data_IF_688639864314
#
_entry.id   IF_688639864314
#
_cell.length_a   1.000
_cell.length_b   1.000
_cell.length_c   1.000
_cell.angle_alpha   90.00
_cell.angle_beta   90.00
_cell.angle_gamma   90.00
#
_symmetry.space_group_name_H-M   'P 1'
#
loop_
_entity.id
_entity.type
_entity.pdbx_description
1 polymer ?
#
# COMPACT_ATOMS: atom_id res chain seq x y z
N UNK A 1 -13.11 40.39 -8.42
CA UNK A 1 -14.50 40.91 -8.42
C UNK A 1 -15.36 39.95 -7.51
N UNK A 2 -15.42 40.98 -6.10
CA UNK A 2 -16.23 40.45 -4.70
C UNK A 2 -17.31 40.00 -4.81
N UNK A 3 -17.64 39.43 -4.06
CA UNK A 3 -18.74 38.15 -4.37
C UNK A 3 -20.13 39.03 -3.64
N UNK A 4 -20.93 38.78 -4.23
CA UNK A 4 -22.25 39.52 -3.93
C UNK A 4 -22.45 39.05 -2.49
N UNK A 5 -23.41 40.16 -1.60
CA UNK A 5 -24.14 40.14 -0.66
C UNK A 5 -25.32 39.40 -1.29
N UNK A 6 -26.06 38.83 -0.02
CA UNK A 6 -27.27 38.45 -0.06
C UNK A 6 -26.80 37.15 -1.13
N UNK A 7 -26.10 36.17 -1.27
CA UNK A 7 -25.93 34.79 -2.04
C UNK A 7 -26.75 34.06 -0.87
N UNK A 8 -27.27 32.67 -1.19
CA UNK A 8 -27.18 31.53 -0.11
C UNK A 8 -25.87 30.70 -0.03
N UNK A 9 -25.57 29.89 0.49
CA UNK A 9 -24.20 29.16 1.21
C UNK A 9 -23.90 28.89 -0.31
N UNK A 10 -24.80 28.20 -1.03
CA UNK A 10 -24.56 27.03 -2.14
C UNK A 10 -23.93 28.39 -2.77
N UNK A 11 -24.80 29.48 -3.64
CA UNK A 11 -24.07 30.22 -4.73
C UNK A 11 -22.70 31.15 -4.35
N UNK A 12 -22.69 30.90 -2.58
CA UNK A 12 -21.29 31.61 -2.43
C UNK A 12 -20.24 30.62 -2.55
N UNK A 13 -20.71 29.50 -2.42
CA UNK A 13 -19.29 28.27 -3.21
C UNK A 13 -19.21 28.26 -4.26
N UNK A 14 -19.99 28.15 -5.25
CA UNK A 14 -19.95 27.98 -6.94
C UNK A 14 -19.30 29.45 -6.75
N UNK A 15 -20.08 30.70 -6.85
CA UNK A 15 -18.86 31.81 -7.05
C UNK A 15 -17.51 31.83 -6.78
N UNK A 16 -17.12 31.44 -5.57
CA UNK A 16 -15.65 31.15 -4.65
C UNK A 16 -14.73 30.25 -5.81
N UNK A 17 -15.50 29.71 -6.74
CA UNK A 17 -14.41 28.57 -7.64
C UNK A 17 -14.74 29.19 -8.79
N UNK A 18 -15.22 29.83 -9.13
CA UNK A 18 -15.51 30.87 -10.56
C UNK A 18 -14.38 30.31 -11.53
N UNK A 19 -12.93 30.83 -11.14
CA UNK A 19 -11.48 30.75 -11.38
C UNK A 19 -11.31 29.23 -11.80
N UNK A 20 -11.98 28.31 -11.20
CA UNK A 20 -11.58 26.94 -12.20
C UNK A 20 -12.36 26.97 -13.27
N UNK A 21 -13.67 27.87 -13.36
CA UNK A 21 -14.44 27.46 -14.52
C UNK A 21 -13.67 28.55 -15.80
N UNK A 22 -13.31 29.60 -14.71
CA UNK A 22 -12.34 30.87 -15.76
C UNK A 22 -11.66 29.73 -16.74
N UNK A 23 -10.31 29.47 -15.54
CA UNK A 23 -9.19 28.56 -16.42
C UNK A 23 -9.61 27.35 -16.98
N UNK A 24 -11.18 27.05 -17.06
CA UNK A 24 -10.89 25.88 -18.01
C UNK A 24 -12.08 26.13 -19.12
N UNK A 25 -11.74 27.35 -19.26
CA UNK A 25 -12.59 28.09 -20.76
C UNK A 25 -13.94 27.83 -20.83
N UNK A 26 -14.72 27.69 -19.40
CA UNK A 26 -16.25 27.67 -19.33
C UNK A 26 -16.81 26.46 -18.50
N UNK A 27 -17.89 26.92 -18.63
CA UNK A 27 -18.58 25.03 -18.02
C UNK A 27 -18.94 23.98 -18.97
N UNK A 28 -19.11 24.99 -20.49
CA UNK A 28 -19.43 23.84 -21.58
C UNK A 28 -18.86 22.68 -21.78
N UNK A 29 -17.53 22.79 -21.78
CA UNK A 29 -16.46 21.81 -21.78
C UNK A 29 -16.83 20.25 -20.74
N UNK A 30 -17.26 20.36 -19.79
CA UNK A 30 -18.43 19.19 -18.39
C UNK A 30 -19.45 19.04 -19.47
N UNK A 31 -20.07 20.19 -19.86
CA UNK A 31 -21.31 19.52 -20.68
C UNK A 31 -21.30 18.28 -21.82
N UNK A 32 -22.14 17.59 -21.99
CA UNK A 32 -22.50 16.35 -22.82
C UNK A 32 -23.79 16.02 -23.38
N UNK A 33 -24.14 15.64 -24.60
CA UNK A 33 -25.66 16.05 -24.68
C UNK A 33 -26.77 17.13 -23.67
N UNK A 34 -26.46 17.70 -23.42
CA UNK A 34 -27.23 19.57 -22.50
C UNK A 34 -27.21 19.25 -20.98
N UNK A 35 -26.43 17.92 -20.88
CA UNK A 35 -26.09 17.55 -19.50
C UNK A 35 -24.54 17.39 -18.74
N UNK A 36 -24.71 18.37 -17.63
CA UNK A 36 -23.20 18.59 -17.15
C UNK A 36 -22.83 17.12 -17.03
N UNK A 37 -21.94 17.09 -16.81
CA UNK A 37 -21.02 15.63 -16.35
C UNK A 37 -19.76 15.51 -15.55
N UNK A 38 -20.44 15.37 -14.11
CA UNK A 38 -19.51 15.21 -12.91
C UNK A 38 -18.39 14.49 -13.25
N UNK A 39 -18.22 13.69 -13.83
CA UNK A 39 -16.94 12.75 -14.14
C UNK A 39 -15.92 13.97 -14.90
N UNK A 40 -16.59 14.60 -16.02
CA UNK A 40 -15.63 15.68 -16.58
C UNK A 40 -14.89 16.61 -15.99
N UNK A 41 -15.89 17.01 -14.85
CA UNK A 41 -15.42 18.07 -14.11
C UNK A 41 -14.93 17.51 -13.13
N UNK A 42 -14.34 16.20 -12.86
CA UNK A 42 -13.85 15.26 -11.86
C UNK A 42 -12.65 15.20 -12.28
N UNK A 43 -12.35 15.11 -13.16
CA UNK A 43 -10.90 14.59 -14.21
C UNK A 43 -10.49 15.83 -14.63
N UNK A 44 -10.53 17.07 -14.95
CA UNK A 44 -10.21 18.56 -14.77
C UNK A 44 -9.82 18.98 -13.43
N UNK A 45 -10.37 18.38 -12.45
CA UNK A 45 -9.91 18.98 -10.97
C UNK A 45 -9.02 18.24 -10.58
N UNK A 46 -9.09 16.93 -11.03
CA UNK A 46 -8.02 15.87 -10.74
C UNK A 46 -6.83 15.42 -11.99
N UNK A 47 -5.87 16.22 -12.28
CA UNK A 47 -5.36 15.64 -13.66
C UNK A 47 -4.71 14.45 -13.28
N UNK A 48 -4.48 13.58 -14.70
CA UNK A 48 -4.49 12.33 -14.41
C UNK A 48 -2.86 12.34 -13.90
N UNK A 49 -2.87 11.83 -12.86
CA UNK A 49 -1.36 11.21 -11.66
C UNK A 49 -0.60 10.22 -12.64
N UNK A 50 0.80 10.47 -11.64
CA UNK A 50 1.72 9.83 -12.07
C UNK A 50 1.26 8.07 -12.39
N UNK A 51 1.64 7.21 -13.09
CA UNK A 51 1.39 5.73 -13.39
C UNK A 51 2.20 5.06 -12.68
N UNK A 52 1.88 4.42 -11.33
CA UNK A 52 2.48 3.94 -10.41
C UNK A 52 2.48 2.39 -10.45
N UNK A 53 4.20 2.03 -10.85
CA UNK A 53 3.75 0.67 -10.74
C UNK A 53 3.56 -0.55 -9.90
N UNK A 54 3.23 -0.07 -9.02
CA UNK A 54 2.34 -0.81 -7.90
C UNK A 54 0.96 -0.94 -8.14
N UNK A 55 0.19 -0.22 -8.71
CA UNK A 55 -1.16 -0.20 -8.81
C UNK A 55 -2.00 -1.51 -9.25
N UNK A 56 -1.26 -2.76 -9.70
CA UNK A 56 -2.20 -3.67 -10.32
C UNK A 56 -1.74 -4.57 -9.12
N UNK A 57 -0.60 -4.38 -8.32
CA UNK A 57 -0.53 -5.32 -7.19
C UNK A 57 -1.48 -5.08 -5.76
N UNK A 58 -1.90 -3.86 -6.28
CA UNK A 58 -2.76 -3.11 -4.85
C UNK A 58 -3.78 -2.83 -4.89
N UNK A 59 -4.76 -2.38 -6.56
CA UNK A 59 -6.43 -2.39 -6.70
C UNK A 59 -7.30 -3.34 -7.23
N UNK A 60 -6.06 -4.46 -7.84
CA UNK A 60 -6.79 -5.32 -8.32
C UNK A 60 -6.57 -6.59 -7.74
N UNK A 61 -5.76 -6.82 -6.21
CA UNK A 61 -5.43 -7.82 -5.60
C UNK A 61 -6.66 -8.66 -4.53
N UNK A 62 -6.17 -10.19 -5.01
CA UNK A 62 -7.53 -11.10 -4.35
C UNK A 62 -6.89 -11.56 -2.91
N UNK A 63 -5.72 -10.46 -2.38
CA UNK A 63 -5.01 -10.70 -1.16
C UNK A 63 -6.21 -9.74 -0.12
N UNK A 64 -6.16 -9.43 1.04
CA UNK A 64 -7.35 -9.35 2.49
C UNK A 64 -7.04 -7.67 2.08
N UNK A 65 -8.16 -7.38 2.23
CA UNK A 65 -8.13 -5.54 2.25
C UNK A 65 -7.21 -5.07 3.16
N UNK A 66 -6.78 -5.54 4.11
CA UNK A 66 -6.60 -4.64 5.56
C UNK A 66 -4.79 -5.24 5.03
N UNK A 67 -4.49 -6.34 4.41
CA UNK A 67 -3.04 -6.91 3.62
C UNK A 67 -2.96 -5.69 2.80
N UNK A 68 -3.67 -5.57 2.02
CA UNK A 68 -3.15 -5.00 0.76
C UNK A 68 -2.91 -3.74 1.65
N UNK A 69 -3.69 -3.35 1.98
CA UNK A 69 -3.77 -2.09 2.79
C UNK A 69 -2.76 -1.48 3.15
N UNK A 70 -1.74 -2.27 4.08
CA UNK A 70 -0.55 -2.13 4.75
C UNK A 70 0.75 -2.04 3.57
N UNK A 71 0.14 -2.99 2.58
CA UNK A 71 1.48 -2.82 1.53
C UNK A 71 1.25 -1.97 0.87
N UNK A 72 0.31 -0.88 1.02
CA UNK A 72 0.24 0.10 -0.26
C UNK A 72 0.94 1.53 0.70
N UNK A 73 0.54 1.34 2.27
CA UNK A 73 1.51 2.35 2.76
C UNK A 73 2.74 1.82 2.70
N UNK A 74 2.84 0.50 2.72
CA UNK A 74 4.59 -0.38 2.44
C UNK A 74 5.12 -0.31 1.10
N UNK A 75 4.93 0.30 0.61
CA UNK A 75 5.23 1.22 -1.09
C UNK A 75 5.66 2.39 -1.38
N UNK A 76 4.82 3.01 -0.51
CA UNK A 76 5.18 4.24 -0.39
C UNK A 76 5.74 5.31 0.82
N UNK A 77 6.56 3.54 1.56
CA UNK A 77 7.29 4.23 2.62
C UNK A 77 6.49 5.13 3.54
N UNK A 78 5.06 4.70 4.31
CA UNK A 78 4.53 5.40 4.88
C UNK A 78 4.25 5.04 6.44
N UNK A 79 4.85 3.34 6.29
CA UNK A 79 4.49 2.42 7.59
C UNK A 79 5.25 3.39 8.80
N UNK A 80 4.78 3.50 9.94
CA UNK A 80 5.28 3.92 11.43
C UNK A 80 6.80 2.99 12.18
N UNK A 81 7.59 3.25 10.61
CA UNK A 81 8.92 2.16 11.21
C UNK A 81 9.83 3.02 11.97
N UNK A 82 10.65 2.33 13.18
CA UNK A 82 11.63 3.26 14.05
C UNK A 82 12.51 4.28 13.10
N UNK A 83 13.19 4.47 12.32
CA UNK A 83 13.85 4.95 10.95
C UNK A 83 13.21 6.32 10.92
N UNK A 84 11.63 6.11 10.77
CA UNK A 84 10.68 7.32 10.46
C UNK A 84 10.13 8.09 11.26
N UNK A 85 10.30 7.12 12.51
CA UNK A 85 9.81 7.74 13.71
C UNK A 85 10.83 8.74 14.52
N UNK A 86 12.11 8.10 14.40
CA UNK A 86 13.53 9.26 14.80
C UNK A 86 13.64 10.38 13.78
N UNK A 87 13.10 10.23 12.68
CA UNK A 87 13.15 11.16 11.58
C UNK A 87 11.83 12.29 12.01
N UNK A 88 11.37 11.49 12.52
CA UNK A 88 9.81 13.01 13.38
C UNK A 88 10.10 13.49 14.85
N UNK A 89 11.19 12.80 15.08
CA UNK A 89 12.25 13.52 16.77
C UNK A 89 11.89 12.53 17.53
N UNK A 90 11.28 11.48 17.55
CA UNK A 90 10.81 10.67 19.00
C UNK A 90 11.74 10.02 19.65
N UNK A 91 12.12 9.91 20.47
CA UNK A 91 13.49 9.70 21.52
C UNK A 91 13.11 8.46 21.36
N UNK A 92 13.48 7.68 20.29
CA UNK A 92 13.02 5.81 20.48
C UNK A 92 14.56 5.22 19.95
N UNK A 93 14.75 3.95 20.81
CA UNK A 93 15.76 3.48 20.14
C UNK A 93 15.38 2.98 18.94
N UNK A 94 16.61 2.71 17.76
CA UNK A 94 16.19 2.38 16.40
C UNK A 94 16.53 1.11 15.88
N UNK A 95 16.88 -0.13 17.02
CA UNK A 95 17.06 -1.17 16.76
C UNK A 95 15.69 -1.82 16.25
N UNK A 96 15.65 -2.79 15.76
CA UNK A 96 14.25 -3.67 15.15
C UNK A 96 14.00 -4.57 16.23
N UNK A 97 12.84 -4.37 16.32
CA UNK A 97 12.15 -4.81 17.64
C UNK A 97 12.25 -6.71 17.44
N UNK A 98 12.20 -7.41 16.06
CA UNK A 98 12.16 -8.68 15.88
C UNK A 98 13.13 -9.23 15.96
N UNK A 99 14.47 -8.80 15.57
CA UNK A 99 16.17 -9.74 16.00
C UNK A 99 16.41 -8.82 16.69
N UNK A 100 16.56 -7.92 16.69
CA UNK A 100 17.31 -6.96 17.90
C UNK A 100 18.69 -6.86 17.63
N UNK A 101 19.14 -7.06 16.74
CA UNK A 101 20.84 -6.88 16.08
C UNK A 101 20.87 -5.48 15.45
N UNK A 102 19.75 -5.03 14.36
CA UNK A 102 20.44 -4.02 13.18
C UNK A 102 18.96 -3.06 13.36
N UNK A 103 18.97 -1.74 12.83
CA UNK A 103 18.54 -0.72 12.66
C UNK A 103 17.11 -1.04 12.11
N UNK A 104 15.60 -0.53 12.62
CA UNK A 104 14.64 -0.68 11.82
C UNK A 104 14.72 0.16 10.77
N UNK A 105 14.53 -0.11 9.37
CA UNK A 105 14.14 -0.13 8.42
C UNK A 105 12.99 -0.31 7.16
N UNK A 106 12.45 -0.17 6.57
CA UNK A 106 11.51 -0.66 5.80
C UNK A 106 12.29 -1.81 5.43
N UNK A 107 13.17 -1.94 4.39
CA UNK A 107 14.08 -3.12 3.84
C UNK A 107 14.10 -4.12 4.93
N UNK A 108 15.00 -3.25 6.12
CA UNK A 108 15.28 -4.54 6.78
C UNK A 108 14.26 -5.20 7.62
N UNK A 109 13.32 -4.48 7.94
CA UNK A 109 12.23 -4.91 8.61
C UNK A 109 11.16 -6.07 7.81
N UNK A 110 11.24 -6.02 6.54
CA UNK A 110 10.20 -6.88 5.94
C UNK A 110 11.14 -8.36 5.19
N UNK A 111 12.30 -7.74 4.70
CA UNK A 111 13.27 -8.82 3.83
C UNK A 111 14.83 -8.95 4.37
N UNK A 112 15.86 -8.14 5.39
CA UNK A 112 16.76 -8.57 5.68
C UNK A 112 17.14 -9.02 7.00
N UNK A 113 15.74 -8.22 7.86
CA UNK A 113 15.39 -8.90 9.26
C UNK A 113 15.88 -10.91 9.22
N UNK A 114 16.66 -11.06 9.93
CA UNK A 114 16.38 -12.55 10.18
C UNK A 114 15.26 -13.50 10.43
N UNK A 115 14.68 -12.98 11.19
CA UNK A 115 13.00 -13.48 11.69
C UNK A 115 12.23 -13.21 9.98
N UNK A 116 12.23 -12.18 9.32
CA UNK A 116 11.12 -12.05 8.31
C UNK A 116 11.52 -12.82 6.95
N UNK A 117 12.86 -12.37 7.15
CA UNK A 117 13.69 -13.56 6.06
C UNK A 117 13.54 -15.00 5.85
N UNK A 118 13.53 -15.61 7.35
CA UNK A 118 12.83 -17.33 7.54
C UNK A 118 11.39 -16.83 6.85
N UNK A 119 10.41 -16.09 7.74
CA UNK A 119 9.30 -16.72 7.11
C UNK A 119 9.42 -16.40 5.41
N UNK A 120 9.55 -15.43 5.13
CA UNK A 120 9.41 -15.23 3.30
C UNK A 120 10.03 -16.32 2.85
N UNK A 121 11.46 -16.88 3.34
CA UNK A 121 12.16 -18.61 2.96
C UNK A 121 11.15 -19.21 2.14
N UNK A 122 10.56 -19.50 3.86
CA UNK A 122 9.45 -20.77 3.73
C UNK A 122 8.19 -20.55 2.67
N UNK A 123 7.78 -19.57 2.45
CA UNK A 123 6.74 -19.16 2.04
C UNK A 123 7.10 -19.55 0.75
N UNK A 124 8.34 -19.18 -0.08
CA UNK A 124 8.44 -19.03 -1.41
C UNK A 124 8.86 -20.57 -1.79
N UNK A 125 9.37 -21.25 -0.21
CA UNK A 125 9.45 -22.64 -0.94
C UNK A 125 8.14 -23.60 -0.74
N UNK A 126 7.20 -23.20 -0.18
CA UNK A 126 5.70 -23.67 -0.18
C UNK A 126 5.42 -23.61 -1.55
N UNK A 127 5.60 -22.17 -2.61
CA UNK A 127 4.98 -21.90 -3.55
C UNK A 127 5.72 -22.36 -4.54
N UNK A 128 7.23 -23.58 -3.93
CA UNK A 128 7.75 -24.19 -5.18
C UNK A 128 9.02 -23.40 -5.63
N UNK A 129 9.01 -22.27 -5.41
CA UNK A 129 10.20 -21.00 -5.70
C UNK A 129 11.52 -21.48 -4.69
N UNK A 130 12.42 -21.82 -5.76
CA UNK A 130 13.63 -21.57 -5.29
C UNK A 130 14.80 -21.17 -5.13
N UNK A 131 14.92 -19.93 -4.51
CA UNK A 131 15.80 -18.63 -4.82
C UNK A 131 16.02 -17.94 -3.39
N UNK A 132 17.39 -16.99 -2.67
CA UNK A 132 17.71 -16.03 -1.89
C UNK A 132 16.58 -15.03 -2.04
N UNK A 133 16.16 -14.77 -0.79
CA UNK A 133 15.43 -13.83 -0.03
C UNK A 133 15.87 -12.33 -0.87
N UNK A 134 15.49 -11.61 -1.61
CA UNK A 134 16.15 -10.40 -2.29
C UNK A 134 15.67 -8.99 -1.50
N UNK A 135 16.46 -8.23 -1.72
CA UNK A 135 15.86 -6.63 -1.17
C UNK A 135 14.91 -6.42 -1.50
N UNK A 136 14.26 -5.18 -0.53
CA UNK A 136 12.43 -4.92 -0.72
C UNK A 136 12.17 -4.84 -2.26
N UNK A 137 13.22 -3.71 -2.59
CA UNK A 137 12.40 -3.24 -3.78
C UNK A 137 12.43 -4.22 -5.40
N UNK A 138 13.66 -5.09 -5.44
CA UNK A 138 13.16 -6.56 -6.18
C UNK A 138 12.12 -7.19 -5.50
N UNK A 139 11.84 -7.38 -4.66
CA UNK A 139 10.47 -8.53 -3.95
C UNK A 139 9.48 -8.06 -4.80
N UNK A 140 9.34 -6.41 -4.15
CA UNK A 140 8.14 -5.85 -4.81
C UNK A 140 7.92 -5.51 -6.27
N UNK A 141 9.01 -5.24 -7.09
CA UNK A 141 8.84 -5.41 -8.78
C UNK A 141 8.58 -7.29 -9.14
N UNK A 142 9.05 -8.00 -8.75
CA UNK A 142 8.83 -9.35 -8.75
C UNK A 142 6.92 -9.56 -8.52
N UNK A 143 6.38 -9.00 -7.55
CA UNK A 143 5.09 -9.21 -6.74
C UNK A 143 4.40 -8.33 -8.05
N UNK A 144 4.92 -7.15 -8.21
CA UNK A 144 4.06 -6.50 -9.17
C UNK A 144 4.42 -7.25 -10.20
N UNK A 145 5.32 -7.81 -11.26
CA UNK A 145 5.31 -8.73 -12.27
C UNK A 145 4.22 -9.92 -12.44
N UNK A 146 4.07 -10.66 -10.94
CA UNK A 146 3.21 -11.46 -10.69
C UNK A 146 1.54 -11.23 -10.82
N UNK A 147 1.32 -9.84 -10.63
CA UNK A 147 0.20 -9.40 -10.55
C UNK A 147 -0.54 -9.10 -11.80
N UNK A 148 0.42 -8.92 -12.45
CA UNK A 148 -0.31 -8.68 -14.11
C UNK A 148 -0.61 -10.13 -14.73
N UNK A 149 0.28 -11.64 -14.59
CA UNK A 149 -0.50 -12.30 -14.67
C UNK A 149 -1.91 -13.16 -14.51
N UNK A 150 -2.34 -14.03 -15.19
CA UNK A 150 -3.86 -14.53 -14.95
C UNK A 150 -3.36 -15.78 -14.51
N UNK A 151 -2.31 -16.24 -14.34
CA UNK A 151 -1.60 -17.69 -13.98
C UNK A 151 -2.04 -18.01 -12.51
N UNK A 152 -2.53 -19.31 -12.07
CA UNK A 152 -3.14 -19.62 -10.82
C UNK A 152 -1.60 -19.09 -9.81
N UNK A 153 -0.44 -19.72 -10.16
CA UNK A 153 0.92 -19.72 -9.32
C UNK A 153 1.50 -18.31 -9.77
N UNK A 154 0.91 -17.50 -10.27
CA UNK A 154 1.48 -15.88 -10.16
C UNK A 154 0.64 -15.55 -9.57
N UNK A 155 -0.76 -15.40 -9.60
CA UNK A 155 -1.62 -15.16 -7.88
C UNK A 155 -1.24 -15.38 -7.07
N UNK A 156 -1.59 -16.92 -6.51
CA UNK A 156 -0.62 -17.26 -5.34
C UNK A 156 0.21 -16.75 -4.73
N UNK A 157 1.33 -16.17 -6.29
CA UNK A 157 2.55 -15.82 -5.24
C UNK A 157 1.99 -14.11 -4.36
N UNK A 158 1.43 -13.34 -5.72
CA UNK A 158 1.19 -11.65 -5.14
C UNK A 158 0.23 -11.60 -4.04
N UNK A 159 -0.40 -12.44 -3.75
CA UNK A 159 -1.03 -12.65 -2.21
C UNK A 159 -0.41 -13.35 -1.26
N UNK A 160 0.55 -14.33 -1.38
CA UNK A 160 1.62 -14.65 -0.34
C UNK A 160 2.37 -13.64 -0.23
N UNK A 161 2.88 -12.23 -1.18
CA UNK A 161 3.55 -11.66 -0.78
C UNK A 161 2.83 -10.54 0.22
N UNK A 162 1.83 -10.00 -0.35
CA UNK A 162 0.89 -8.90 0.51
C UNK A 162 0.49 -9.30 1.87
N UNK A 163 0.10 -10.41 2.11
CA UNK A 163 -0.29 -11.28 3.51
C UNK A 163 1.31 -11.44 3.99
N UNK A 164 2.41 -11.83 3.40
CA UNK A 164 3.39 -11.40 4.77
C UNK A 164 4.33 -10.84 4.70
N UNK A 165 4.07 -9.59 3.69
CA UNK A 165 4.20 -7.94 4.44
C UNK A 165 3.14 -7.87 5.36
N UNK A 166 1.91 -8.24 5.32
CA UNK A 166 0.97 -7.62 6.14
C UNK A 166 1.29 -8.84 8.08
N UNK A 167 1.67 -9.86 7.62
CA UNK A 167 1.64 -10.90 8.78
C UNK A 167 3.13 -10.51 9.74
N UNK A 168 4.15 -10.18 9.21
CA UNK A 168 5.67 -9.81 9.43
C UNK A 168 5.14 -8.27 9.97
N UNK A 169 4.23 -7.20 9.37
CA UNK A 169 4.21 -5.89 10.53
C UNK A 169 3.26 -6.20 11.55
N UNK A 170 2.43 -7.29 11.56
CA UNK A 170 1.05 -7.39 12.92
C UNK A 170 2.41 -8.16 14.10
N UNK A 171 3.33 -8.83 13.96
CA UNK A 171 4.28 -9.18 14.81
C UNK A 171 5.43 -8.20 15.38
N UNK A 172 5.26 -7.49 14.18
CA UNK A 172 6.16 -6.03 14.91
C UNK A 172 5.57 -5.57 15.76
N UNK A 173 4.36 -4.88 15.28
CA UNK A 173 3.47 -4.54 16.03
C UNK A 173 3.26 -5.19 17.50
N UNK A 174 3.08 -6.68 17.44
CA UNK A 174 2.72 -7.28 18.76
C UNK A 174 4.03 -7.02 19.71
N UNK A 175 5.40 -7.51 18.79
CA UNK A 175 6.68 -7.06 19.38
C UNK A 175 6.28 -5.84 20.84
N UNK A 176 6.39 -4.22 19.68
CA UNK A 176 6.44 -3.00 20.11
C UNK A 176 5.11 -2.98 21.34
N UNK A 177 4.15 -3.08 20.90
CA UNK A 177 2.71 -2.41 22.16
C UNK A 177 2.75 -4.24 22.91
N UNK A 178 3.11 -5.28 23.19
CA UNK A 178 2.80 -6.42 23.90
C UNK A 178 4.22 -7.33 23.95
N UNK A 179 5.31 -7.06 23.83
CA UNK A 179 6.39 -7.60 23.92
C UNK A 179 6.20 -9.61 23.27
N UNK A 180 5.21 -9.54 22.24
CA UNK A 180 4.95 -11.03 21.81
C UNK A 180 5.06 -11.03 20.85
N UNK A 181 5.75 -12.24 20.07
CA UNK A 181 6.38 -12.43 18.48
C UNK A 181 5.80 -14.07 18.47
N UNK A 182 5.00 -14.02 17.70
CA UNK A 182 5.07 -15.67 17.33
C UNK A 182 6.02 -16.58 16.65
N UNK A 183 6.62 -17.75 16.46
CA UNK A 183 6.95 -18.54 16.11
C UNK A 183 7.04 -18.48 14.55
N UNK A 184 7.99 -18.55 13.64
CA UNK A 184 7.99 -18.36 12.21
C UNK A 184 7.00 -19.25 11.67
N UNK A 185 6.85 -20.65 12.04
CA UNK A 185 5.77 -21.88 11.20
C UNK A 185 4.84 -21.21 11.63
N UNK A 186 4.27 -20.74 12.67
CA UNK A 186 2.62 -19.93 12.73
C UNK A 186 2.55 -19.08 11.60
N UNK A 187 3.28 -18.20 12.06
CA UNK A 187 3.52 -16.92 11.04
C UNK A 187 3.22 -17.37 9.55
N UNK A 188 3.89 -18.07 9.08
CA UNK A 188 4.23 -19.10 7.69
C UNK A 188 2.73 -19.81 7.30
N UNK A 189 2.23 -21.12 8.47
CA UNK A 189 0.92 -21.41 8.14
C UNK A 189 0.03 -20.75 8.48
N UNK A 190 -0.51 -19.49 8.63
CA UNK A 190 -1.61 -18.34 8.23
C UNK A 190 -1.25 -17.83 7.57
N UNK A 191 0.36 -17.09 7.01
CA UNK A 191 -0.02 -16.73 5.61
C UNK A 191 -0.13 -17.66 4.57
N UNK A 192 -0.12 -19.05 4.30
CA UNK A 192 -0.44 -20.23 3.38
C UNK A 192 -1.86 -20.86 3.40
N UNK A 193 -2.36 -20.52 5.07
CA UNK A 193 -4.24 -20.40 4.90
C UNK A 193 -4.79 -19.26 3.95
N UNK A 194 -4.16 -18.24 4.32
CA UNK A 194 -5.04 -16.82 3.77
C UNK A 194 -4.64 -16.97 2.04
N UNK A 195 -3.50 -17.48 1.53
CA UNK A 195 -2.91 -17.75 0.31
C UNK A 195 -4.48 -18.24 -0.31
N UNK A 196 -4.48 -19.70 0.42
CA UNK A 196 -5.49 -20.96 -0.17
C UNK A 196 -7.08 -20.42 0.04
N UNK A 197 -7.27 -19.88 0.84
CA UNK A 197 -8.77 -19.70 1.02
C UNK A 197 -9.15 -18.10 -0.37
N UNK A 198 -8.01 -17.58 -0.48
CA UNK A 198 -8.19 -16.26 -1.60
C UNK A 198 -7.31 -16.58 -2.86
N UNK A 199 -7.38 -18.05 -3.45
CA UNK A 199 -7.06 -18.31 -4.73
C UNK A 199 -7.87 -19.17 -5.05
N UNK A 200 -9.38 -18.97 -4.99
CA UNK A 200 -10.35 -20.03 -5.20
C UNK A 200 -10.88 -19.28 -6.39
#
# INVERSE_FOLDING_TARGET
>A
MPIPNGLTWSLRKIWHNREVFLQANGVDQFVQADKFRIQKMYKFLHPVGAQVGWKRLICNSHASPKSTFIVWLAVQNRLATKDRLIRWQLSIDGICGLCQVENESLEHLFFSCSYSQEIWKQVLLSLGVNRTVLPWHEEVQIAVKKSRSTQKQACKYSIAFIESVYCIWLQRNAKVFRDHVDPVKTVVSNIMFNVECRCQ
#
